data_IF_762836070225
#
_entry.id   IF_762836070225
#
_cell.length_a   1.000
_cell.length_b   1.000
_cell.length_c   1.000
_cell.angle_alpha   90.00
_cell.angle_beta   90.00
_cell.angle_gamma   90.00
#
_symmetry.space_group_name_H-M   'P 1'
#
loop_
_entity.id
_entity.type
_entity.pdbx_description
1 polymer ?
#
# COMPACT_ATOMS: atom_id res chain seq x y z
N UNK A 1 4.69 5.67 -13.51
CA UNK A 1 3.56 5.25 -13.04
C UNK A 1 3.07 3.84 -13.26
N UNK A 2 2.91 3.45 -11.95
CA UNK A 2 2.71 1.70 -12.16
C UNK A 2 1.55 1.73 -11.37
N UNK A 3 0.87 0.46 -12.45
CA UNK A 3 -0.28 -0.01 -11.13
C UNK A 3 -0.46 -0.36 -10.31
N UNK A 4 -1.90 -0.97 -9.73
CA UNK A 4 -1.39 -1.54 -7.95
C UNK A 4 -0.79 -3.21 -8.26
N UNK A 5 -1.12 -3.61 -9.50
CA UNK A 5 -0.45 -5.26 -9.56
C UNK A 5 1.00 -5.01 -9.83
N UNK A 6 1.75 -4.13 -10.56
CA UNK A 6 2.87 -3.52 -10.50
C UNK A 6 3.57 -3.31 -9.55
N UNK A 7 3.03 -2.98 -8.90
CA UNK A 7 3.46 -2.12 -6.80
C UNK A 7 3.21 -2.76 -6.20
N UNK A 8 2.42 -4.04 -6.01
CA UNK A 8 2.24 -5.15 -5.47
C UNK A 8 3.70 -6.27 -5.43
N UNK A 9 3.56 -6.39 -7.14
CA UNK A 9 4.87 -7.20 -7.12
C UNK A 9 5.87 -6.45 -7.12
N UNK A 10 6.28 -5.20 -6.53
CA UNK A 10 7.63 -4.25 -6.45
C UNK A 10 7.70 -4.79 -5.03
N UNK A 11 6.43 -4.72 -4.44
CA UNK A 11 6.86 -4.08 -3.32
C UNK A 11 6.61 -5.78 -2.14
N UNK A 12 6.63 -6.98 -2.88
CA UNK A 12 6.05 -8.27 -2.65
C UNK A 12 5.27 -8.51 -1.74
N UNK A 13 3.97 -7.34 -2.03
CA UNK A 13 2.96 -7.30 -1.06
C UNK A 13 1.49 -8.42 -2.08
N UNK A 14 0.77 -8.66 -1.52
CA UNK A 14 -0.66 -8.39 -1.70
C UNK A 14 -1.04 -7.25 -2.42
N UNK A 15 -1.74 -7.54 -3.02
CA UNK A 15 -2.43 -5.98 -4.04
C UNK A 15 -3.94 -5.62 -3.60
N UNK A 16 -4.56 -6.96 -2.34
CA UNK A 16 -5.49 -6.72 -1.63
C UNK A 16 -5.16 -5.87 -0.38
N UNK A 17 -4.11 -5.86 0.07
CA UNK A 17 -3.35 -4.93 0.86
C UNK A 17 -3.57 -3.74 0.35
N UNK A 18 -2.56 -3.78 -0.76
CA UNK A 18 -2.73 -2.45 -1.43
C UNK A 18 -3.65 -1.42 -1.45
N UNK A 19 -5.05 -2.16 -2.08
CA UNK A 19 -6.28 -1.73 -2.07
C UNK A 19 -6.81 -1.38 -0.76
N UNK A 20 -6.65 -2.20 0.27
CA UNK A 20 -7.22 -1.61 1.39
C UNK A 20 -6.61 -0.92 2.21
N UNK A 21 -4.96 -0.70 2.35
CA UNK A 21 -4.69 0.55 2.45
C UNK A 21 -4.77 1.59 1.83
N UNK A 22 -4.74 2.06 0.64
CA UNK A 22 -5.20 3.02 -0.36
C UNK A 22 -6.54 3.63 0.15
N UNK A 23 -7.45 2.74 0.50
CA UNK A 23 -9.02 3.03 0.75
C UNK A 23 -9.10 3.71 1.83
N UNK A 24 -8.11 3.14 2.81
CA UNK A 24 -8.09 3.51 4.35
C UNK A 24 -7.08 4.70 4.44
N UNK A 25 -6.27 5.44 3.22
CA UNK A 25 -5.63 6.51 2.87
C UNK A 25 -4.14 6.05 3.99
N UNK A 26 -3.92 5.46 4.47
CA UNK A 26 -2.79 5.07 4.98
C UNK A 26 -1.34 4.64 4.26
N UNK A 27 -1.23 4.73 3.16
CA UNK A 27 -0.77 4.65 2.72
C UNK A 27 -0.61 5.94 1.70
N UNK A 28 0.66 6.08 0.72
CA UNK A 28 0.49 7.33 -0.51
C UNK A 28 0.29 6.42 -1.93
N UNK A 29 -0.57 7.37 -2.22
CA UNK A 29 -1.19 6.59 -3.78
C UNK A 29 -1.70 7.88 -4.60
N UNK A 30 -1.93 7.99 -5.92
CA UNK A 30 -2.01 8.70 -6.68
C UNK A 30 -3.36 8.05 -7.52
N UNK A 31 -4.74 8.74 -7.34
CA UNK A 31 -5.77 8.88 -7.84
C UNK A 31 -5.83 9.76 -9.34
N UNK A 32 -5.80 8.80 -10.61
CA UNK A 32 -5.73 9.12 -11.50
C UNK A 32 -7.47 8.70 -12.14
N UNK A 33 -8.07 9.86 -12.22
CA UNK A 33 -9.72 9.75 -12.34
C UNK A 33 -10.46 8.54 -11.32
N UNK A 34 -10.80 7.76 -11.86
CA UNK A 34 -11.15 6.26 -11.13
C UNK A 34 -9.97 5.22 -10.71
N UNK A 35 -8.65 5.65 -11.74
CA UNK A 35 -7.74 4.77 -11.71
C UNK A 35 -6.82 5.14 -10.29
N UNK A 36 -6.59 4.00 -9.39
CA UNK A 36 -5.28 4.18 -8.69
C UNK A 36 -3.65 3.51 -9.48
N UNK A 37 -3.26 4.48 -9.23
CA UNK A 37 -2.15 4.63 -9.61
C UNK A 37 -0.96 4.98 -8.31
N UNK A 38 0.31 4.27 -8.77
CA UNK A 38 1.90 4.37 -7.68
C UNK A 38 2.58 5.43 -8.38
N UNK A 39 3.03 6.12 -8.00
CA UNK A 39 4.42 6.63 -8.49
C UNK A 39 5.79 6.12 -7.93
N UNK A 40 6.72 6.08 -8.18
CA UNK A 40 8.05 5.60 -7.68
C UNK A 40 8.44 6.11 -6.23
N UNK A 41 7.38 7.42 -6.16
CA UNK A 41 7.44 8.07 -4.64
C UNK A 41 7.23 7.78 -3.69
N UNK A 42 5.75 6.94 -4.59
CA UNK A 42 4.49 6.54 -3.93
C UNK A 42 4.98 5.23 -2.85
N UNK A 43 5.79 4.43 -3.51
CA UNK A 43 6.45 3.17 -3.75
C UNK A 43 7.80 3.11 -2.86
N UNK A 44 8.47 4.08 -2.80
CA UNK A 44 9.56 4.66 -1.92
C UNK A 44 9.23 4.91 -0.57
N UNK A 45 7.77 5.73 -0.38
CA UNK A 45 7.39 5.96 0.72
C UNK A 45 7.31 4.96 1.46
N UNK A 46 6.14 4.28 0.55
CA UNK A 46 5.40 3.17 1.41
C UNK A 46 7.13 2.29 2.12
N UNK A 47 7.75 1.76 1.21
CA UNK A 47 9.08 1.28 1.89
C UNK A 47 9.59 1.94 3.29
N UNK A 48 9.89 2.94 2.99
CA UNK A 48 10.24 4.14 3.97
C UNK A 48 9.60 3.50 5.47
N UNK A 49 8.02 3.65 5.20
CA UNK A 49 7.23 3.69 5.76
C UNK A 49 6.92 2.53 6.77
N UNK A 50 7.35 1.56 5.82
CA UNK A 50 7.48 -0.11 6.31
C UNK A 50 9.02 -0.90 7.39
N UNK A 51 9.85 0.21 6.46
CA UNK A 51 11.14 0.00 7.07
C UNK A 51 10.51 0.39 8.51
N UNK A 52 10.18 1.62 9.16
CA UNK A 52 9.83 2.24 10.14
C UNK A 52 8.82 1.31 10.84
N UNK A 53 8.32 0.64 10.89
CA UNK A 53 7.19 -0.38 11.39
C UNK A 53 7.16 -1.71 10.69
N UNK A 54 7.84 -2.81 12.16
CA UNK A 54 6.99 -3.73 11.65
C UNK A 54 5.09 -3.52 12.22
N UNK A 55 4.32 -3.74 11.29
CA UNK A 55 3.17 -3.62 11.30
C UNK A 55 2.38 -5.02 11.98
N UNK A 56 3.12 -5.19 13.20
CA UNK A 56 2.65 -6.17 13.99
C UNK A 56 1.05 -6.45 14.11
N UNK A 57 1.13 -7.67 13.68
CA UNK A 57 -0.42 -8.71 14.02
C UNK A 57 -1.51 -7.62 14.98
N UNK A 58 -2.28 -6.61 14.61
CA UNK A 58 -3.28 -6.53 15.30
C UNK A 58 -4.30 -7.37 15.29
N UNK A 59 -4.15 -8.63 15.81
CA UNK A 59 -4.66 -9.71 16.30
C UNK A 59 -6.12 -9.23 16.48
N UNK A 60 -7.16 -10.35 16.01
CA UNK A 60 -8.48 -10.26 15.71
C UNK A 60 -8.72 -10.50 17.54
N UNK A 61 -9.39 -9.40 17.92
CA UNK A 61 -10.18 -9.06 19.36
C UNK A 61 -11.85 -9.75 18.87
N UNK A 62 -11.60 -11.09 19.54
CA UNK A 62 -12.94 -11.68 19.78
C UNK A 62 -13.47 -10.88 20.68
N UNK A 63 -15.29 -10.95 20.73
CA UNK A 63 -15.70 -10.54 22.28
C UNK A 63 -16.17 -11.70 22.97
#
# INVERSE_FOLDING_TARGET
>A
MYTPAEAAAMLRVRESWLRKKASARVIPCTFIGKHLRFSEHDVAAIITAGAKQPLGRRGRACP
#
